data_IF_553074735540
#
_entry.id   IF_553074735540
#
_cell.length_a   1.000
_cell.length_b   1.000
_cell.length_c   1.000
_cell.angle_alpha   90.00
_cell.angle_beta   90.00
_cell.angle_gamma   90.00
#
_symmetry.space_group_name_H-M   'P 1'
#
loop_
_entity.id
_entity.type
_entity.pdbx_description
1 polymer ?
#
# COMPACT_ATOMS: atom_id res chain seq x y z
N UNK A 1 3.84 -16.58 13.05
CA UNK A 1 3.82 -15.23 13.67
C UNK A 1 3.37 -14.36 12.21
N UNK A 2 2.31 -13.29 12.98
CA UNK A 2 1.71 -12.20 12.21
C UNK A 2 2.78 -11.29 12.58
N UNK A 3 3.18 -10.62 11.82
CA UNK A 3 3.57 -9.15 11.98
C UNK A 3 2.83 -8.40 12.33
N UNK A 4 3.01 -7.57 12.99
CA UNK A 4 2.30 -6.31 13.89
C UNK A 4 2.82 -5.02 13.20
N UNK A 5 1.61 -4.08 13.11
CA UNK A 5 2.10 -2.69 13.24
C UNK A 5 1.74 -2.11 13.93
N UNK A 6 2.95 -1.23 14.43
CA UNK A 6 2.58 -0.58 15.88
C UNK A 6 2.26 0.91 15.80
N UNK A 7 1.78 1.96 16.66
CA UNK A 7 1.55 2.99 16.16
C UNK A 7 2.89 3.96 15.96
N UNK A 8 3.87 3.57 17.05
CA UNK A 8 4.69 4.21 16.68
C UNK A 8 5.59 3.58 15.77
N UNK A 9 5.49 2.57 15.71
CA UNK A 9 5.95 2.15 13.47
C UNK A 9 6.16 2.78 12.86
N UNK A 10 4.50 3.19 13.00
CA UNK A 10 3.61 3.76 11.63
C UNK A 10 4.02 5.17 11.73
N UNK A 11 4.62 5.90 13.14
CA UNK A 11 4.72 7.35 13.25
C UNK A 11 5.74 7.62 12.79
N UNK A 12 6.76 6.28 12.92
CA UNK A 12 8.18 6.40 12.35
C UNK A 12 8.31 6.51 10.84
N UNK A 13 7.44 5.75 10.29
CA UNK A 13 7.45 5.73 8.84
C UNK A 13 6.91 7.31 7.88
N UNK A 14 5.74 7.56 9.01
CA UNK A 14 4.84 8.85 8.14
C UNK A 14 6.81 10.08 8.33
N UNK A 15 7.00 9.89 9.57
CA UNK A 15 8.37 10.91 9.58
C UNK A 15 9.10 10.95 8.62
N UNK A 16 9.49 9.67 8.38
CA UNK A 16 10.62 9.71 7.09
C UNK A 16 10.49 9.51 5.97
N UNK A 17 8.99 9.26 5.46
CA UNK A 17 8.69 9.54 4.24
C UNK A 17 8.02 11.18 4.37
N UNK A 18 7.75 11.93 5.24
CA UNK A 18 7.50 13.32 4.83
C UNK A 18 9.20 13.85 5.20
N UNK A 19 9.74 13.24 5.58
CA UNK A 19 11.54 14.11 5.37
C UNK A 19 12.11 13.77 3.57
N UNK A 20 11.79 12.81 3.51
CA UNK A 20 12.15 12.68 1.87
C UNK A 20 11.22 13.48 1.05
N UNK A 21 10.25 13.40 0.90
CA UNK A 21 9.23 13.85 0.63
C UNK A 21 9.38 16.13 0.19
N UNK A 22 9.82 16.47 1.70
CA UNK A 22 9.62 17.67 1.89
C UNK A 22 11.07 18.24 0.81
N UNK A 23 12.01 17.22 0.45
CA UNK A 23 12.82 17.77 -0.57
C UNK A 23 12.44 17.76 -2.07
N UNK A 24 11.36 17.45 -2.68
CA UNK A 24 10.48 17.50 -3.64
C UNK A 24 9.64 18.50 -3.99
N UNK A 25 10.18 19.92 -4.42
CA UNK A 25 9.23 21.00 -4.37
C UNK A 25 8.09 20.69 -5.88
N UNK A 26 8.29 19.28 -6.74
CA UNK A 26 7.78 19.29 -7.52
C UNK A 26 5.92 18.18 -7.58
N UNK A 27 6.47 17.93 -6.52
CA UNK A 27 4.96 17.06 -5.81
C UNK A 27 3.89 17.57 -5.93
N UNK A 28 3.11 16.40 -7.02
CA UNK A 28 1.37 16.52 -6.94
C UNK A 28 0.25 15.68 -6.33
N UNK A 29 -0.71 15.92 -6.04
CA UNK A 29 -1.47 14.40 -5.57
C UNK A 29 -1.60 13.62 -6.90
N UNK A 30 -1.64 14.25 -8.32
CA UNK A 30 -2.26 13.46 -9.28
C UNK A 30 -1.18 12.42 -9.71
N UNK A 31 0.03 12.96 -9.91
CA UNK A 31 1.15 12.51 -10.03
C UNK A 31 1.25 11.13 -8.93
N UNK A 32 1.11 11.71 -7.19
CA UNK A 32 0.90 10.57 -6.68
C UNK A 32 0.55 9.18 -6.36
N UNK A 33 -0.84 9.46 -6.69
CA UNK A 33 -1.82 8.30 -7.17
C UNK A 33 -1.60 7.61 -8.37
N UNK A 34 -1.22 8.53 -9.31
CA UNK A 34 -0.19 7.21 -10.65
C UNK A 34 0.83 6.69 -10.10
N UNK A 35 1.73 6.76 -9.42
CA UNK A 35 2.66 6.02 -9.42
C UNK A 35 2.31 5.26 -8.22
N UNK A 36 1.42 5.35 -7.29
CA UNK A 36 1.12 4.33 -6.38
C UNK A 36 0.52 3.33 -7.44
N UNK A 37 -0.51 3.64 -8.22
CA UNK A 37 -0.69 2.41 -8.61
C UNK A 37 -0.24 1.46 -9.77
N UNK A 38 0.94 2.60 -10.17
CA UNK A 38 2.11 1.46 -11.30
C UNK A 38 2.85 0.97 -10.46
N UNK A 39 3.32 1.35 -8.87
CA UNK A 39 3.96 0.47 -7.63
C UNK A 39 3.40 -1.06 -7.40
N UNK A 40 1.72 -0.62 -7.45
CA UNK A 40 1.15 -2.12 -7.06
C UNK A 40 1.17 -2.51 -7.89
N UNK A 41 0.59 -2.64 -9.14
CA UNK A 41 0.86 -3.36 -10.33
C UNK A 41 2.30 -4.05 -10.24
N UNK A 42 3.81 -3.13 -9.92
CA UNK A 42 4.65 -3.41 -9.75
C UNK A 42 5.10 -4.76 -9.40
N UNK A 43 4.52 -4.51 -8.00
CA UNK A 43 4.82 -5.69 -6.97
C UNK A 43 3.85 -6.78 -7.10
N UNK A 44 2.39 -6.70 -7.84
CA UNK A 44 1.69 -7.68 -8.37
C UNK A 44 2.57 -8.62 -9.16
N UNK A 45 3.19 -7.99 -10.61
CA UNK A 45 4.02 -8.18 -11.30
C UNK A 45 5.20 -9.05 -10.48
N UNK A 46 5.43 -8.49 -9.80
CA UNK A 46 6.60 -9.76 -9.13
C UNK A 46 5.94 -11.25 -8.62
N UNK A 47 4.85 -11.35 -8.21
CA UNK A 47 4.28 -12.81 -7.94
C UNK A 47 3.87 -13.94 -8.70
N UNK A 48 3.77 -13.22 -10.15
CA UNK A 48 3.47 -14.24 -11.29
C UNK A 48 2.52 -14.88 -11.54
N UNK A 49 1.31 -14.67 -10.53
CA UNK A 49 0.40 -15.62 -10.09
C UNK A 49 -0.20 -16.13 -11.81
N UNK A 50 -0.33 -15.03 -12.54
CA UNK A 50 -0.90 -15.34 -13.81
C UNK A 50 -0.16 -15.41 -14.71
N UNK A 51 0.88 -15.72 -14.53
CA UNK A 51 2.02 -16.58 -15.65
C UNK A 51 1.69 -17.54 -15.49
N UNK A 52 0.52 -18.00 -16.46
CA UNK A 52 0.27 -19.98 -16.41
C UNK A 52 1.54 -20.68 -16.89
N UNK A 53 2.69 -20.18 -18.03
CA UNK A 53 3.27 -20.93 -18.51
C UNK A 53 4.62 -21.33 -17.97
N UNK A 54 4.38 -20.53 -16.34
CA UNK A 54 5.61 -20.79 -15.60
C UNK A 54 5.23 -22.08 -14.64
N UNK A 55 6.75 -22.47 -14.43
CA UNK A 55 6.67 -23.87 -13.69
C UNK A 55 6.85 -23.72 -12.33
N UNK A 56 7.46 -22.51 -11.94
CA UNK A 56 7.66 -22.06 -10.61
C UNK A 56 7.26 -20.13 -10.66
N UNK A 57 6.35 -19.86 -10.83
CA UNK A 57 5.86 -18.64 -11.02
C UNK A 57 6.66 -17.73 -9.42
N UNK A 58 6.66 -16.57 -9.77
CA UNK A 58 7.23 -15.70 -8.69
C UNK A 58 8.45 -15.15 -8.51
N UNK A 59 9.07 -13.92 -8.40
CA UNK A 59 10.57 -13.63 -8.36
C UNK A 59 10.98 -13.90 -6.94
N UNK A 60 12.51 -13.63 -7.01
CA UNK A 60 13.16 -13.75 -5.62
C UNK A 60 11.91 -12.98 -4.66
N UNK A 61 12.48 -13.23 -3.22
CA UNK A 61 12.25 -12.73 -2.30
C UNK A 61 12.38 -11.41 -1.91
N UNK A 62 13.82 -10.78 -2.21
CA UNK A 62 14.16 -9.27 -2.41
C UNK A 62 13.72 -8.27 -3.22
N UNK A 63 13.25 -8.92 -4.27
CA UNK A 63 12.73 -8.54 -5.66
C UNK A 63 11.67 -8.24 -5.06
N UNK A 64 10.61 -8.93 -4.56
CA UNK A 64 9.51 -8.75 -4.29
C UNK A 64 9.06 -7.44 -2.87
N UNK A 65 9.95 -7.91 -2.30
CA UNK A 65 9.64 -6.92 -0.55
C UNK A 65 10.36 -5.43 -1.74
N UNK A 66 11.27 -4.96 -2.50
CA UNK A 66 11.95 -3.74 -2.86
C UNK A 66 10.33 -3.33 -3.40
N UNK A 67 9.44 -4.12 -4.60
CA UNK A 67 8.32 -3.64 -4.81
C UNK A 67 7.32 -3.36 -4.14
N UNK A 68 7.49 -4.32 -3.41
CA UNK A 68 6.12 -4.15 -2.16
C UNK A 68 6.66 -2.53 -1.45
N UNK A 69 7.77 -2.63 -0.99
CA UNK A 69 8.14 -1.28 -0.03
C UNK A 69 8.00 -0.02 -1.09
N UNK A 70 8.43 -0.20 -2.72
CA UNK A 70 7.71 0.98 -3.46
C UNK A 70 6.06 1.38 -3.62
N UNK A 71 5.47 0.74 -3.37
CA UNK A 71 4.17 0.81 -3.23
C UNK A 71 3.59 1.27 -1.95
N UNK A 72 4.44 1.32 -0.62
CA UNK A 72 4.47 1.19 0.84
C UNK A 72 4.84 3.13 0.64
N UNK A 73 5.93 3.49 0.02
CA UNK A 73 6.05 4.35 0.11
C UNK A 73 5.30 5.88 -0.51
N UNK A 74 4.74 5.13 -1.47
CA UNK A 74 3.58 6.07 -2.30
C UNK A 74 2.38 6.15 -1.76
N UNK A 75 1.77 4.91 -0.85
CA UNK A 75 1.06 5.24 -0.21
C UNK A 75 0.92 6.00 1.05
N UNK A 76 2.33 5.93 2.26
CA UNK A 76 2.56 6.95 2.92
C UNK A 76 2.94 8.37 2.22
N UNK A 77 2.89 8.81 1.38
CA UNK A 77 3.37 9.73 0.58
C UNK A 77 1.81 10.52 0.31
N UNK A 78 0.65 9.55 -0.35
CA UNK A 78 -0.36 9.75 -0.36
C UNK A 78 -1.20 9.82 0.94
N UNK A 79 -1.07 9.43 1.84
CA UNK A 79 -1.64 10.20 3.67
C UNK A 79 -1.16 10.97 3.60
N UNK A 80 0.18 11.43 3.64
CA UNK A 80 0.71 12.62 4.00
C UNK A 80 0.23 13.88 3.24
N UNK A 81 -0.28 13.58 1.97
CA UNK A 81 -0.94 14.45 1.28
C UNK A 81 -2.46 15.20 1.26
N UNK A 82 -3.18 13.64 1.66
CA UNK A 82 -4.09 13.76 2.07
C UNK A 82 -4.98 14.12 3.42
N UNK A 83 -4.17 13.62 4.02
CA UNK A 83 -4.64 13.78 5.87
C UNK A 83 -4.11 15.22 6.18
N UNK A 84 -5.16 15.54 6.35
CA UNK A 84 -5.02 17.06 7.65
C UNK A 84 -4.13 16.42 8.61
N UNK A 85 -3.15 16.83 8.93
CA UNK A 85 -2.45 17.13 10.32
C UNK A 85 -2.92 17.18 12.03
N UNK A 86 -3.91 17.77 11.76
CA UNK A 86 -4.70 17.79 13.11
C UNK A 86 -5.31 15.82 13.01
N UNK A 87 -5.53 15.56 12.07
CA UNK A 87 -6.06 13.74 12.12
C UNK A 87 -5.45 13.11 11.83
N UNK A 88 -3.91 13.53 12.07
CA UNK A 88 -2.80 12.14 11.42
C UNK A 88 -3.01 11.03 12.47
N UNK A 89 -3.31 11.76 14.02
CA UNK A 89 -2.94 10.55 15.02
C UNK A 89 -4.57 9.72 15.08
N UNK A 90 -5.57 9.98 14.74
CA UNK A 90 -6.91 9.76 14.70
C UNK A 90 -6.46 8.58 13.76
N UNK A 91 -5.98 8.51 11.84
CA UNK A 91 -5.84 8.00 10.96
C UNK A 91 -4.88 6.70 11.27
N UNK A 92 -3.20 7.41 12.14
CA UNK A 92 -2.95 6.16 12.68
C UNK A 92 -3.33 4.82 13.60
N UNK A 93 -4.45 5.50 14.34
CA UNK A 93 -4.78 4.89 15.53
C UNK A 93 -6.19 3.93 14.08
N UNK A 94 -6.34 4.32 13.15
CA UNK A 94 -7.26 3.62 12.01
C UNK A 94 -6.30 2.50 11.80
N UNK A 95 -5.70 2.66 11.18
CA UNK A 95 -4.99 1.35 10.19
C UNK A 95 -4.19 0.62 11.51
N UNK A 96 -3.61 0.79 12.01
CA UNK A 96 -3.31 -0.10 12.78
C UNK A 96 -4.46 -0.60 13.48
N UNK A 97 -5.38 -0.61 13.84
CA UNK A 97 -6.54 -1.54 14.22
C UNK A 97 -6.74 -2.03 12.87
N UNK A 98 -7.07 -1.67 11.74
CA UNK A 98 -7.47 -2.65 10.62
C UNK A 98 -6.30 -3.32 9.89
N UNK A 99 -5.05 -3.44 10.61
CA UNK A 99 -4.21 -4.22 10.49
C UNK A 99 -4.24 -5.21 11.49
N UNK A 100 -4.18 -5.03 12.85
CA UNK A 100 -4.90 -5.58 13.86
C UNK A 100 -5.89 -6.92 13.25
N UNK A 101 -7.27 -6.25 13.23
CA UNK A 101 -8.57 -6.69 12.64
C UNK A 101 -8.34 -7.99 11.61
N UNK A 102 -7.97 -7.66 10.52
CA UNK A 102 -7.60 -8.34 9.45
C UNK A 102 -7.00 -9.32 9.40
N UNK A 103 -7.54 -10.61 9.33
CA UNK A 103 -7.31 -12.08 9.97
C UNK A 103 -6.66 -12.70 8.86
N UNK A 104 -7.68 -12.82 7.51
CA UNK A 104 -7.41 -14.07 6.59
C UNK A 104 -7.60 -12.73 5.11
N UNK A 105 -6.99 -12.48 4.41
CA UNK A 105 -7.17 -11.87 3.05
C UNK A 105 -6.78 -13.26 2.14
N UNK A 106 -7.79 -13.45 1.23
CA UNK A 106 -7.60 -14.45 0.15
C UNK A 106 -6.35 -13.85 -0.52
N UNK A 107 -5.34 -14.60 -0.86
CA UNK A 107 -4.21 -14.23 -1.69
C UNK A 107 -4.73 -13.97 -3.33
N UNK A 108 -4.33 -12.54 -3.82
CA UNK A 108 -4.55 -12.43 -5.14
C UNK A 108 -4.47 -13.39 -6.28
N UNK A 109 -5.24 -13.83 -7.17
CA UNK A 109 -5.56 -14.45 -8.28
C UNK A 109 -6.05 -13.79 -9.21
N UNK A 110 -5.68 -14.10 -10.64
CA UNK A 110 -6.20 -12.83 -11.84
C UNK A 110 -7.38 -12.31 -12.02
N UNK A 111 -8.97 -13.17 -10.77
CA UNK A 111 -10.13 -12.30 -11.20
C UNK A 111 -9.99 -11.52 -9.77
N UNK A 112 -9.21 -11.79 -8.95
CA UNK A 112 -9.19 -10.94 -7.41
C UNK A 112 -8.63 -9.69 -8.01
N UNK A 113 -7.06 -9.98 -8.68
CA UNK A 113 -6.45 -9.07 -8.86
C UNK A 113 -7.07 -7.77 -9.44
N UNK A 114 -8.12 -8.18 -10.21
CA UNK A 114 -8.78 -7.57 -11.51
C UNK A 114 -9.74 -6.58 -10.55
N UNK A 115 -10.34 -7.06 -9.62
CA UNK A 115 -11.52 -6.32 -8.55
C UNK A 115 -10.87 -5.29 -7.69
N UNK A 116 -9.36 -5.99 -7.34
CA UNK A 116 -8.55 -4.99 -6.26
C UNK A 116 -8.53 -3.77 -6.94
N UNK A 117 -7.57 -4.31 -8.32
CA UNK A 117 -7.30 -3.01 -8.68
C UNK A 117 -8.77 -1.81 -9.40
N UNK A 118 -9.49 -2.41 -9.96
CA UNK A 118 -11.12 -1.34 -9.52
C UNK A 118 -11.68 -0.83 -8.19
N UNK A 119 -11.24 -1.57 -7.21
CA UNK A 119 -11.72 -0.92 -6.14
C UNK A 119 -10.55 0.45 -5.72
N UNK A 120 -9.69 -0.10 -5.81
CA UNK A 120 -8.08 0.89 -5.91
C UNK A 120 -8.30 1.69 -6.72
N UNK A 121 -8.69 2.20 -8.23
CA UNK A 121 -8.54 2.79 -9.27
C UNK A 121 -10.21 4.02 -8.67
N UNK A 122 -11.17 3.38 -8.64
CA UNK A 122 -12.15 3.77 -8.56
C UNK A 122 -12.61 4.54 -7.16
N UNK A 123 -11.32 4.46 -6.17
CA UNK A 123 -11.60 5.07 -4.90
C UNK A 123 -10.82 6.72 -5.66
N UNK A 124 -10.07 6.69 -6.91
CA UNK A 124 -9.44 8.06 -6.81
C UNK A 124 -10.44 8.88 -8.10
N UNK A 125 -10.94 7.82 -9.18
CA UNK A 125 -12.25 8.30 -10.39
C UNK A 125 -13.21 8.96 -9.56
N UNK A 126 -13.59 8.74 -8.61
CA UNK A 126 -14.66 9.48 -7.60
C UNK A 126 -14.63 10.29 -6.88
N UNK A 127 -13.11 11.23 -6.57
CA UNK A 127 -12.51 11.55 -5.57
C UNK A 127 -11.96 11.19 -4.85
N UNK A 128 -11.18 11.88 -3.58
CA UNK A 128 -11.04 11.19 -2.10
C UNK A 128 -11.79 11.45 -1.02
N UNK A 129 -12.13 10.69 -0.22
CA UNK A 129 -12.63 10.76 0.86
C UNK A 129 -12.40 9.56 1.83
N UNK A 130 -13.34 9.52 2.99
CA UNK A 130 -12.45 8.86 4.45
C UNK A 130 -12.13 7.51 3.67
N UNK A 131 -12.63 6.87 2.85
CA UNK A 131 -12.31 5.49 2.36
C UNK A 131 -11.25 5.40 2.17
N UNK A 132 -10.48 6.20 1.91
CA UNK A 132 -8.88 6.34 1.42
C UNK A 132 -8.12 5.66 1.73
N UNK A 133 -8.48 5.71 3.78
CA UNK A 133 -7.86 4.49 4.53
C UNK A 133 -7.46 3.19 4.03
N UNK A 134 -8.70 2.79 3.30
CA UNK A 134 -8.67 1.06 2.91
C UNK A 134 -7.50 1.34 1.86
N UNK A 135 -7.26 2.09 0.90
CA UNK A 135 -6.38 2.15 -0.44
C UNK A 135 -5.28 2.30 0.75
N UNK A 136 -4.75 3.04 1.68
CA UNK A 136 -3.38 3.18 2.50
C UNK A 136 -2.93 2.26 3.14
N UNK A 137 -4.02 1.17 3.63
CA UNK A 137 -3.52 0.24 4.23
C UNK A 137 -3.19 -1.06 3.65
N UNK A 138 -3.15 -1.27 2.45
CA UNK A 138 -3.28 -2.75 1.29
C UNK A 138 -1.47 -3.13 1.67
N UNK A 139 -0.57 -2.31 1.51
CA UNK A 139 0.51 -2.94 1.80
C UNK A 139 1.02 -3.17 2.84
N UNK A 140 0.14 -2.83 3.99
CA UNK A 140 0.78 -3.31 5.50
C UNK A 140 -0.12 -4.66 5.19
N UNK A 141 -1.19 -5.57 4.84
CA UNK A 141 -2.42 -6.17 4.44
C UNK A 141 -1.64 -6.94 3.68
N UNK A 142 -1.12 -7.11 2.17
CA UNK A 142 -0.28 -7.64 1.92
C UNK A 142 0.83 -8.11 1.87
N UNK A 143 1.72 -7.24 3.06
CA UNK A 143 2.96 -8.04 3.93
C UNK A 143 2.69 -8.87 4.57
N UNK A 144 1.40 -8.51 5.50
CA UNK A 144 1.14 -9.78 6.62
C UNK A 144 0.69 -11.04 6.12
N UNK A 145 0.50 -10.80 4.47
CA UNK A 145 -0.27 -12.56 4.33
C UNK A 145 0.71 -12.70 3.35
N UNK A 146 1.96 -12.23 2.82
CA UNK A 146 2.88 -12.88 1.93
C UNK A 146 4.29 -13.38 2.31
N UNK A 147 4.45 -12.24 3.61
CA UNK A 147 5.76 -12.58 4.02
C UNK A 147 5.31 -12.68 5.37
N UNK A 148 4.84 -13.18 6.25
CA UNK A 148 4.74 -13.31 7.72
C UNK A 148 5.38 -14.33 8.11
#
# INVERSE_FOLDING_TARGET
MTNTLTVDQLQELLKIQKEFDDRIPTKNLNDTVASMIIEYVEWVNTLEFFKNWKKTPGKDLDTQLDELSDFLAFNLQLALEVIDGNELNEFIDVMVNLVEEQEDLPRLHSVYFVHALHTLTGQFVNGIDSSIVQVIVMPFLYANQYYS
#
